data_IF_347694728008
#
_entry.id   IF_347694728008
#
_cell.length_a   1.000
_cell.length_b   1.000
_cell.length_c   1.000
_cell.angle_alpha   90.00
_cell.angle_beta   90.00
_cell.angle_gamma   90.00
#
_symmetry.space_group_name_H-M   'P 1'
#
loop_
_entity.id
_entity.type
_entity.pdbx_description
1 polymer ?
#
# COMPACT_ATOMS: atom_id res chain seq x y z
N UNK A 1 29.05 -1.37 12.27
CA UNK A 1 28.28 -3.20 12.11
C UNK A 1 28.17 -3.73 13.26
N UNK A 2 27.16 -4.50 12.96
CA UNK A 2 26.41 -4.70 14.21
C UNK A 2 26.05 -6.47 14.16
N UNK A 3 26.14 -7.07 15.63
CA UNK A 3 25.85 -8.48 15.84
C UNK A 3 24.46 -8.99 15.42
N UNK A 4 23.78 -9.64 14.75
CA UNK A 4 22.28 -10.08 14.70
C UNK A 4 21.69 -9.65 15.61
N UNK A 5 21.61 -9.97 17.34
CA UNK A 5 20.88 -9.74 18.40
C UNK A 5 20.78 -7.94 18.01
N UNK A 6 21.83 -7.20 17.74
CA UNK A 6 21.80 -5.91 18.04
C UNK A 6 20.82 -4.92 16.66
N UNK A 7 21.17 -6.17 15.67
CA UNK A 7 20.89 -5.24 14.71
C UNK A 7 18.98 -5.56 14.66
N UNK A 8 18.84 -7.05 15.24
CA UNK A 8 16.92 -6.84 15.60
C UNK A 8 16.56 -5.73 16.26
N UNK A 9 17.27 -5.66 17.66
CA UNK A 9 16.76 -5.15 18.37
C UNK A 9 16.87 -3.33 18.20
N UNK A 10 17.62 -2.99 17.37
CA UNK A 10 17.60 -1.40 16.40
C UNK A 10 16.74 -1.54 15.34
N UNK A 11 16.14 -2.33 14.70
CA UNK A 11 15.22 -2.47 13.57
C UNK A 11 13.92 -2.66 14.37
N UNK A 12 13.84 -3.31 15.73
CA UNK A 12 12.79 -3.14 16.38
C UNK A 12 12.22 -1.83 17.00
N UNK A 13 13.64 -0.89 17.27
CA UNK A 13 13.24 0.08 17.86
C UNK A 13 12.91 1.10 16.85
N UNK A 14 13.68 0.84 15.70
CA UNK A 14 13.13 1.80 14.95
C UNK A 14 12.14 1.47 13.94
N UNK A 15 11.19 0.29 13.78
CA UNK A 15 10.24 0.25 13.45
C UNK A 15 9.14 0.87 14.50
N UNK A 16 9.24 1.00 15.74
CA UNK A 16 8.44 1.43 16.64
C UNK A 16 8.60 3.33 16.49
N UNK A 17 9.57 3.66 16.53
CA UNK A 17 9.34 5.10 15.98
C UNK A 17 9.09 5.51 14.99
N UNK A 18 8.85 4.12 13.67
CA UNK A 18 8.55 4.69 12.20
C UNK A 18 7.13 4.69 12.62
N UNK A 19 6.31 4.35 13.61
CA UNK A 19 4.56 4.41 14.31
C UNK A 19 3.81 3.13 13.77
N UNK A 20 4.70 1.94 13.86
CA UNK A 20 4.19 0.39 13.40
C UNK A 20 3.56 -0.06 14.97
N UNK A 21 3.13 -0.94 15.15
CA UNK A 21 2.90 -1.10 16.47
C UNK A 21 3.48 -2.38 16.95
N UNK A 22 3.99 -3.16 18.00
CA UNK A 22 4.60 -4.07 18.25
C UNK A 22 3.94 -5.44 17.87
N UNK A 23 2.58 -5.76 17.55
CA UNK A 23 1.95 -6.42 17.50
C UNK A 23 2.48 -6.54 15.49
N UNK A 24 2.42 -5.50 14.96
CA UNK A 24 3.03 -5.98 13.37
C UNK A 24 4.16 -6.29 13.92
N UNK A 25 5.20 -5.64 14.42
CA UNK A 25 6.60 -5.89 14.09
C UNK A 25 6.75 -7.45 14.48
N UNK A 26 6.29 -8.29 15.86
CA UNK A 26 6.19 -9.08 16.22
C UNK A 26 5.68 -10.09 15.39
N UNK A 27 4.74 -9.98 14.95
CA UNK A 27 3.63 -11.02 13.80
C UNK A 27 4.23 -10.92 12.39
N UNK A 28 5.03 -9.55 11.99
CA UNK A 28 5.52 -9.91 10.93
C UNK A 28 6.88 -10.09 10.24
N UNK A 29 7.92 -9.83 11.56
CA UNK A 29 9.39 -9.92 11.33
C UNK A 29 9.85 -10.87 12.05
N UNK A 30 9.01 -10.90 13.07
CA UNK A 30 9.97 -11.37 14.80
C UNK A 30 10.32 -13.04 14.47
N UNK A 31 9.82 -13.49 14.13
CA UNK A 31 9.81 -15.46 14.14
C UNK A 31 10.75 -15.54 12.27
N UNK A 32 10.91 -14.49 11.52
CA UNK A 32 11.66 -14.53 10.56
C UNK A 32 13.00 -14.16 10.83
N UNK A 33 13.19 -13.14 11.60
CA UNK A 33 14.73 -12.59 12.25
C UNK A 33 14.91 -13.87 13.15
N UNK A 34 14.39 -14.27 14.11
CA UNK A 34 14.97 -15.41 14.89
C UNK A 34 14.79 -16.40 13.83
N UNK A 35 15.19 -16.66 12.66
CA UNK A 35 15.35 -17.99 11.91
C UNK A 35 16.93 -17.38 11.51
N UNK A 36 17.05 -16.50 11.27
CA UNK A 36 18.44 -15.92 10.89
C UNK A 36 19.35 -15.92 11.72
N UNK A 37 18.98 -15.88 13.53
CA UNK A 37 19.29 -15.93 15.03
C UNK A 37 19.73 -17.48 14.85
N UNK A 38 18.92 -18.30 14.36
CA UNK A 38 18.93 -19.77 15.08
C UNK A 38 19.92 -20.75 13.77
N UNK A 39 19.87 -19.84 12.55
CA UNK A 39 21.28 -20.26 11.63
C UNK A 39 22.70 -19.70 11.68
N UNK A 40 22.94 -18.75 12.15
CA UNK A 40 24.13 -18.07 12.25
C UNK A 40 24.97 -17.96 13.72
N UNK A 41 23.52 -17.81 14.84
CA UNK A 41 24.15 -17.31 16.13
C UNK A 41 24.06 -15.98 15.99
N UNK A 42 23.49 -15.51 17.77
CA UNK A 42 23.40 -14.12 17.93
C UNK A 42 24.17 -13.20 17.93
N UNK A 43 25.39 -14.10 17.85
CA UNK A 43 26.50 -12.63 17.85
C UNK A 43 27.24 -12.79 16.77
N UNK A 44 26.60 -13.37 15.77
CA UNK A 44 27.12 -13.84 14.36
C UNK A 44 27.18 -12.16 14.01
N UNK A 45 28.11 -11.66 13.27
CA UNK A 45 28.28 -10.23 12.80
C UNK A 45 27.11 -10.05 11.08
N UNK A 46 26.56 -9.31 11.37
CA UNK A 46 25.12 -9.06 10.41
C UNK A 46 26.05 -8.85 8.82
N UNK A 47 25.83 -9.70 7.97
CA UNK A 47 26.04 -9.25 6.65
C UNK A 47 24.97 -9.61 5.52
N UNK A 48 24.58 -8.68 4.73
CA UNK A 48 23.52 -8.65 4.28
C UNK A 48 23.30 -10.26 3.20
N UNK A 49 24.53 -10.91 2.82
CA UNK A 49 25.12 -11.97 2.14
C UNK A 49 23.98 -13.37 3.15
N UNK A 50 24.19 -13.30 5.09
CA UNK A 50 23.40 -14.34 5.37
C UNK A 50 21.64 -13.98 4.88
N UNK A 51 21.42 -13.40 4.49
CA UNK A 51 20.10 -13.01 4.34
C UNK A 51 19.78 -13.60 2.94
N UNK A 52 20.45 -13.66 1.93
CA UNK A 52 20.83 -14.33 0.55
C UNK A 52 20.59 -15.67 0.96
N UNK A 53 21.70 -16.00 1.30
CA UNK A 53 22.11 -17.45 1.98
C UNK A 53 21.04 -18.50 3.05
N UNK A 54 20.08 -17.72 3.78
CA UNK A 54 19.08 -18.34 4.20
C UNK A 54 18.12 -18.43 3.24
N UNK A 55 17.74 -17.74 2.19
CA UNK A 55 16.49 -17.92 1.55
C UNK A 55 16.80 -18.75 0.36
N UNK A 56 18.16 -18.75 -0.10
CA UNK A 56 18.35 -20.18 -1.17
C UNK A 56 18.42 -21.29 -0.48
N UNK A 57 19.07 -21.69 0.65
CA UNK A 57 18.48 -22.75 1.54
C UNK A 57 17.19 -22.93 1.78
N UNK A 58 16.58 -22.14 2.39
CA UNK A 58 14.95 -22.09 2.66
C UNK A 58 13.80 -22.61 1.77
N UNK A 59 14.13 -21.76 0.65
CA UNK A 59 13.04 -21.84 -0.40
C UNK A 59 13.51 -22.39 -1.65
N UNK A 60 14.72 -23.03 -1.68
CA UNK A 60 15.88 -23.69 -2.98
C UNK A 60 16.28 -22.71 -3.78
N UNK A 61 15.90 -21.25 -4.09
CA UNK A 61 15.96 -20.31 -5.28
C UNK A 61 16.23 -18.83 -4.52
N UNK A 62 17.16 -18.12 -4.63
CA UNK A 62 17.40 -17.03 -4.18
C UNK A 62 16.46 -15.90 -4.25
N UNK A 63 15.45 -15.86 -3.58
CA UNK A 63 13.88 -14.84 -3.76
C UNK A 63 14.40 -13.45 -3.24
N UNK A 64 15.73 -13.25 -3.04
CA UNK A 64 16.49 -11.52 -3.46
C UNK A 64 16.72 -11.30 -4.13
N UNK A 65 16.98 -11.79 -5.51
CA UNK A 65 17.07 -11.94 -7.19
C UNK A 65 15.23 -11.73 -7.82
N UNK A 66 14.53 -12.46 -8.05
CA UNK A 66 13.17 -12.46 -8.35
C UNK A 66 12.48 -10.90 -8.04
N UNK A 67 11.81 -10.63 -9.14
CA UNK A 67 10.60 -9.45 -9.08
C UNK A 67 9.75 -9.84 -7.62
N UNK A 68 9.79 -8.54 -6.80
CA UNK A 68 8.66 -9.16 -5.75
C UNK A 68 7.34 -9.97 -6.30
N UNK A 69 6.87 -8.81 -6.93
CA UNK A 69 5.16 -9.34 -7.90
C UNK A 69 5.17 -10.95 -8.09
N UNK A 70 6.58 -11.25 -8.35
CA UNK A 70 6.55 -12.61 -9.36
C UNK A 70 6.41 -13.96 -8.03
N UNK A 71 7.10 -13.26 -6.82
CA UNK A 71 6.71 -14.00 -5.45
C UNK A 71 5.94 -14.40 -5.19
N UNK A 72 5.57 -15.74 -4.58
CA UNK A 72 4.38 -16.20 -3.43
C UNK A 72 4.25 -15.52 -2.35
N UNK A 73 3.58 -15.90 -1.60
CA UNK A 73 2.84 -14.34 -0.72
C UNK A 73 3.86 -14.82 0.38
N UNK A 74 4.59 -16.30 0.98
CA UNK A 74 5.50 -16.24 2.08
C UNK A 74 6.47 -16.03 1.50
N UNK A 75 7.12 -15.70 0.13
CA UNK A 75 8.54 -15.48 0.48
C UNK A 75 8.45 -14.02 -0.25
N UNK A 76 7.27 -13.28 0.02
CA UNK A 76 6.85 -11.87 -0.13
C UNK A 76 7.26 -11.35 1.25
N UNK A 77 6.81 -11.76 2.02
CA UNK A 77 6.97 -12.07 3.89
C UNK A 77 8.43 -11.52 4.38
N UNK A 78 9.09 -12.56 3.69
CA UNK A 78 10.78 -12.76 3.79
C UNK A 78 11.64 -11.78 3.29
N UNK A 79 11.33 -11.38 1.85
CA UNK A 79 11.78 -10.32 1.70
C UNK A 79 11.47 -8.93 2.41
N UNK A 80 10.32 -8.63 2.81
CA UNK A 80 10.34 -8.00 3.52
C UNK A 80 10.48 -7.44 5.11
N UNK A 81 10.64 -8.95 6.01
CA UNK A 81 11.40 -9.18 6.95
C UNK A 81 13.06 -8.96 6.83
N UNK A 82 13.46 -9.42 5.62
CA UNK A 82 15.22 -9.28 5.69
C UNK A 82 15.23 -7.78 5.34
N UNK A 83 14.43 -7.29 4.13
CA UNK A 83 14.37 -5.86 3.49
C UNK A 83 15.22 -4.79 5.31
N UNK A 84 14.04 -4.84 6.43
CA UNK A 84 13.76 -4.10 7.55
C UNK A 84 15.35 -4.17 8.38
N UNK A 85 16.08 -5.37 8.05
CA UNK A 85 16.94 -5.44 8.93
C UNK A 85 18.14 -4.78 7.81
N UNK A 86 18.18 -5.13 6.38
CA UNK A 86 19.35 -4.28 5.93
C UNK A 86 19.18 -3.07 5.64
N UNK A 87 17.83 -2.55 6.00
CA UNK A 87 17.56 -1.19 5.99
C UNK A 87 18.21 -0.54 7.22
N UNK A 88 18.06 -1.24 8.50
CA UNK A 88 18.44 -0.94 9.46
C UNK A 88 20.08 -0.58 9.89
N UNK A 89 20.48 -1.81 9.07
CA UNK A 89 21.92 -2.20 9.00
C UNK A 89 23.08 -1.05 8.40
N UNK A 90 21.96 -0.06 7.28
CA UNK A 90 22.69 0.89 6.36
C UNK A 90 22.59 2.26 7.07
N UNK A 91 21.90 2.18 8.23
CA UNK A 91 21.02 3.69 8.56
C UNK A 91 20.30 4.02 7.90
N UNK A 92 19.58 3.91 7.22
CA UNK A 92 18.75 4.43 6.14
C UNK A 92 17.24 4.39 7.52
N UNK A 93 16.70 5.67 7.70
CA UNK A 93 15.50 6.02 8.53
C UNK A 93 14.49 4.91 7.88
N UNK A 94 13.38 4.29 8.51
CA UNK A 94 12.14 3.89 7.65
C UNK A 94 11.45 5.26 7.67
N UNK A 95 10.54 5.06 6.75
CA UNK A 95 9.51 5.71 6.56
C UNK A 95 8.40 6.43 7.52
N UNK A 96 8.18 7.26 8.66
CA UNK A 96 7.30 7.28 9.30
C UNK A 96 5.78 6.66 8.85
N UNK A 97 5.06 6.16 9.46
CA UNK A 97 3.63 5.77 9.64
C UNK A 97 3.01 6.45 10.02
N UNK A 98 2.55 7.82 9.39
CA UNK A 98 1.98 8.94 9.59
C UNK A 98 0.13 8.37 10.35
N UNK A 99 -0.13 7.44 10.32
CA UNK A 99 -1.49 6.69 10.98
C UNK A 99 -1.89 7.84 11.99
N UNK A 100 -0.81 8.57 12.88
CA UNK A 100 -1.29 9.34 13.99
C UNK A 100 -1.91 10.64 13.63
N UNK A 101 -0.92 11.01 12.39
CA UNK A 101 -2.12 12.31 12.68
C UNK A 101 -3.41 12.34 11.33
N UNK A 102 -3.31 10.95 10.74
CA UNK A 102 -4.98 10.64 10.59
C UNK A 102 -6.15 10.70 11.65
N UNK A 103 -5.60 9.87 13.07
CA UNK A 103 -6.18 9.20 13.80
C UNK A 103 -6.68 10.76 14.75
N UNK A 104 -5.44 11.56 14.87
CA UNK A 104 -5.65 12.78 15.82
C UNK A 104 -5.83 14.18 15.16
N UNK A 105 -5.75 14.23 13.98
CA UNK A 105 -6.59 15.40 13.17
C UNK A 105 -7.65 15.42 13.31
N UNK A 106 -8.30 16.62 13.50
CA UNK A 106 -10.23 17.17 14.13
C UNK A 106 -10.34 17.37 13.11
N UNK A 107 -11.48 16.79 11.84
CA UNK A 107 -11.92 17.61 10.78
C UNK A 107 -12.89 18.55 11.27
N UNK A 108 -12.96 19.47 10.44
CA UNK A 108 -13.97 20.59 10.77
C UNK A 108 -15.13 19.93 10.86
N UNK A 109 -16.18 20.94 11.11
CA UNK A 109 -17.42 20.95 11.52
C UNK A 109 -18.21 20.31 10.32
N UNK A 110 -18.28 21.12 9.11
CA UNK A 110 -18.67 20.68 7.72
C UNK A 110 -18.20 19.34 7.57
N UNK A 111 -16.86 19.01 7.41
CA UNK A 111 -16.30 17.63 6.35
C UNK A 111 -17.06 16.46 7.84
N UNK A 112 -16.72 16.97 9.46
CA UNK A 112 -17.45 15.80 9.84
C UNK A 112 -18.91 15.43 10.17
N UNK A 113 -19.95 16.64 10.04
CA UNK A 113 -20.98 16.60 9.41
C UNK A 113 -21.26 15.53 8.13
N UNK A 114 -20.20 15.70 7.11
CA UNK A 114 -20.69 14.81 5.64
C UNK A 114 -20.13 13.32 5.88
N UNK A 115 -19.06 13.52 6.79
CA UNK A 115 -18.79 11.75 7.23
C UNK A 115 -19.86 11.03 7.95
N UNK A 116 -20.50 11.82 8.56
CA UNK A 116 -21.63 10.99 9.97
C UNK A 116 -22.93 11.21 9.13
N UNK A 117 -23.21 11.75 7.84
CA UNK A 117 -24.21 11.58 7.16
C UNK A 117 -23.79 10.37 6.22
N UNK A 118 -22.66 10.14 5.54
CA UNK A 118 -22.42 8.88 4.64
C UNK A 118 -22.46 7.56 5.98
N UNK A 119 -22.03 7.80 6.78
CA UNK A 119 -22.09 6.75 7.80
C UNK A 119 -23.50 6.40 8.24
N UNK A 120 -24.16 6.57 8.57
CA UNK A 120 -25.53 6.98 8.65
C UNK A 120 -26.76 6.21 7.89
N UNK A 121 -26.19 6.73 6.25
CA UNK A 121 -26.40 5.94 5.22
C UNK A 121 -26.31 4.91 5.10
N UNK A 122 -24.72 4.32 5.22
CA UNK A 122 -24.18 2.80 5.65
C UNK A 122 -25.05 2.37 6.15
N UNK A 123 -25.51 2.95 7.81
CA UNK A 123 -26.10 1.58 8.54
C UNK A 123 -27.07 1.35 7.99
N UNK A 124 -28.18 2.67 7.64
CA UNK A 124 -29.48 2.36 7.03
C UNK A 124 -29.40 0.99 5.92
N UNK A 125 -28.44 1.15 5.20
CA UNK A 125 -28.23 0.09 4.04
C UNK A 125 -27.24 -1.08 4.42
N UNK A 126 -27.37 -0.92 5.73
CA UNK A 126 -27.39 -2.77 6.27
C UNK A 126 -25.88 -3.01 6.27
N UNK A 127 -25.04 -2.45 6.35
CA UNK A 127 -23.62 -2.49 6.64
C UNK A 127 -23.11 -2.93 7.73
N UNK A 128 -22.12 -3.98 7.75
CA UNK A 128 -21.85 -4.38 8.88
C UNK A 128 -20.87 -3.71 9.82
N UNK A 129 -21.18 -3.42 11.24
CA UNK A 129 -20.21 -2.61 11.84
C UNK A 129 -18.85 -2.70 11.85
N UNK A 130 -17.82 -3.60 11.49
CA UNK A 130 -16.69 -3.44 10.78
C UNK A 130 -16.70 -3.28 9.66
N UNK A 131 -17.60 -3.10 8.40
CA UNK A 131 -17.58 -2.36 7.04
C UNK A 131 -17.63 -0.90 7.39
N UNK A 132 -18.61 -0.94 8.19
CA UNK A 132 -18.68 0.74 8.89
C UNK A 132 -17.39 1.73 9.22
N UNK A 133 -16.82 0.96 10.24
CA UNK A 133 -15.89 0.99 10.57
C UNK A 133 -14.49 1.29 9.72
N UNK A 134 -14.19 0.37 8.69
CA UNK A 134 -13.23 0.78 7.53
C UNK A 134 -13.48 1.80 6.71
N UNK A 135 -14.77 1.64 6.15
CA UNK A 135 -15.37 3.03 5.42
C UNK A 135 -15.29 4.62 6.16
N UNK A 136 -15.59 4.33 7.33
CA UNK A 136 -15.24 5.55 8.11
C UNK A 136 -14.01 6.19 8.31
N UNK A 137 -12.60 5.39 8.38
CA UNK A 137 -11.44 5.45 8.45
C UNK A 137 -10.78 5.74 7.08
N UNK A 138 -11.47 5.08 5.46
CA UNK A 138 -11.06 5.62 4.27
C UNK A 138 -11.22 6.63 4.16
N UNK A 139 -12.84 7.15 4.44
CA UNK A 139 -13.16 8.67 4.22
C UNK A 139 -12.53 9.25 4.93
N UNK A 140 -12.40 9.31 6.58
CA UNK A 140 -11.52 10.43 6.76
C UNK A 140 -10.08 10.47 6.36
N UNK A 141 -9.35 9.78 6.45
CA UNK A 141 -8.17 9.82 5.26
C UNK A 141 -7.76 10.80 4.22
N UNK A 142 -9.49 10.10 3.35
CA UNK A 142 -9.43 10.95 2.02
C UNK A 142 -9.27 12.54 2.34
N UNK A 143 -10.56 13.12 3.25
CA UNK A 143 -10.42 14.28 3.66
C UNK A 143 -9.84 15.09 4.21
N UNK A 144 -8.90 13.93 5.09
CA UNK A 144 -7.39 14.97 5.37
C UNK A 144 -6.36 14.77 3.93
N UNK A 145 -5.94 13.89 3.87
CA UNK A 145 -5.21 13.98 2.80
C UNK A 145 -5.37 15.05 1.69
N UNK A 146 -6.64 15.36 1.39
CA UNK A 146 -6.99 16.25 0.20
C UNK A 146 -7.26 17.52 0.29
N UNK A 147 -6.86 17.76 1.91
CA UNK A 147 -7.75 19.08 2.02
C UNK A 147 -8.60 19.54 1.87
N UNK A 148 -9.81 18.80 2.12
CA UNK A 148 -10.90 18.51 1.96
C UNK A 148 -12.05 19.82 1.76
N UNK A 149 -11.79 20.71 2.56
CA UNK A 149 -12.18 22.25 2.48
C UNK A 149 -12.03 23.23 0.64
N UNK A 150 -10.92 22.52 0.51
CA UNK A 150 -10.12 23.37 -0.72
C UNK A 150 -10.11 22.18 -1.56
N UNK A 151 -11.05 21.32 -2.19
CA UNK A 151 -11.18 20.15 -3.08
C UNK A 151 -11.33 20.71 -4.15
N UNK A 152 -10.18 20.17 -5.29
CA UNK A 152 -10.33 20.49 -6.61
C UNK A 152 -10.28 19.08 -7.37
N UNK A 153 -10.72 19.48 -8.73
CA UNK A 153 -10.65 18.03 -9.37
C UNK A 153 -9.28 17.93 -9.88
N UNK A 154 -8.33 18.77 -9.88
CA UNK A 154 -7.12 18.04 -9.68
C UNK A 154 -6.45 17.76 -8.46
N UNK A 155 -6.66 18.32 -6.79
CA UNK A 155 -6.58 17.72 -5.96
C UNK A 155 -6.78 16.38 -6.16
N UNK A 156 -8.03 15.92 -6.25
CA UNK A 156 -8.33 14.28 -6.43
C UNK A 156 -7.77 13.75 -7.13
N UNK A 157 -7.31 14.12 -8.71
CA UNK A 157 -6.40 13.41 -9.49
C UNK A 157 -5.22 13.15 -9.17
N UNK A 158 -4.48 14.17 -7.94
CA UNK A 158 -3.44 14.23 -7.41
C UNK A 158 -3.46 12.95 -6.42
N UNK A 159 -4.27 13.15 -5.35
CA UNK A 159 -4.71 12.06 -4.19
C UNK A 159 -4.30 10.36 -5.03
N UNK A 160 -5.52 10.51 -5.79
CA UNK A 160 -5.52 9.38 -6.83
C UNK A 160 -3.94 8.55 -7.03
N UNK A 161 -3.28 9.58 -7.68
CA UNK A 161 -1.86 9.33 -8.20
C UNK A 161 -1.00 8.59 -7.01
N UNK A 162 -0.96 9.26 -6.15
CA UNK A 162 -0.55 8.94 -4.76
C UNK A 162 -1.16 8.08 -4.19
N UNK A 163 -2.03 7.57 -4.02
CA UNK A 163 -2.64 6.40 -3.25
C UNK A 163 -2.68 5.67 -4.54
N UNK A 164 -2.65 5.84 -5.93
CA UNK A 164 -2.29 4.45 -7.04
C UNK A 164 -0.88 4.08 -6.51
N UNK A 165 0.02 5.38 -6.63
CA UNK A 165 2.00 5.11 -6.09
C UNK A 165 1.74 4.13 -4.40
N UNK A 166 1.19 4.66 -3.77
CA UNK A 166 1.57 3.59 -2.46
C UNK A 166 0.31 2.38 -2.82
N UNK A 167 -0.38 2.10 -3.49
CA UNK A 167 -0.76 1.22 -3.61
C UNK A 167 -0.44 0.61 -4.49
N UNK A 168 0.62 0.83 -5.38
CA UNK A 168 1.03 -0.01 -6.72
C UNK A 168 2.32 -1.03 -6.06
N UNK A 169 2.20 -1.32 -5.04
CA UNK A 169 2.36 -2.99 -4.73
C UNK A 169 1.28 -3.73 -4.95
N UNK A 170 0.20 -3.55 -5.55
CA UNK A 170 -1.27 -3.85 -5.99
C UNK A 170 -1.75 -3.05 -7.36
N UNK A 171 -1.25 -3.68 -8.51
CA UNK A 171 -1.72 -3.58 -9.81
C UNK A 171 -2.92 -2.10 -10.65
N UNK A 172 -2.35 -2.20 -11.33
CA UNK A 172 -3.41 -1.23 -12.93
C UNK A 172 -3.46 0.11 -12.69
N UNK A 173 -2.68 0.83 -14.02
CA UNK A 173 -3.03 1.73 -14.61
C UNK A 173 -4.52 1.95 -15.60
N UNK A 174 -5.46 2.09 -14.70
CA UNK A 174 -6.37 2.26 -15.58
C UNK A 174 -6.59 3.93 -16.68
N UNK A 175 -6.26 3.94 -17.53
CA UNK A 175 -6.63 4.83 -18.54
C UNK A 175 -7.95 5.09 -18.47
N UNK A 176 -8.85 5.98 -17.80
CA UNK A 176 -10.56 6.19 -18.48
C UNK A 176 -10.07 7.77 -18.84
N UNK A 177 -9.95 7.43 -20.57
CA UNK A 177 -10.14 9.15 -20.88
C UNK A 177 -11.34 9.68 -20.69
N UNK A 178 -11.97 10.44 -19.77
CA UNK A 178 -13.18 11.55 -19.72
C UNK A 178 -12.87 12.17 -21.30
N UNK A 179 -14.11 11.71 -22.11
CA UNK A 179 -13.99 12.50 -23.25
C UNK A 179 -15.45 13.30 -22.74
N UNK A 180 -15.49 14.38 -22.35
CA UNK A 180 -16.55 15.14 -22.13
C UNK A 180 -17.23 15.76 -23.32
N UNK A 181 -18.20 14.95 -23.74
CA UNK A 181 -18.84 15.90 -25.01
C UNK A 181 -19.23 17.05 -24.64
N UNK A 182 -19.06 18.00 -24.86
CA UNK A 182 -19.20 19.14 -25.15
C UNK A 182 -20.54 18.69 -26.04
N UNK A 183 -21.57 19.17 -25.39
CA UNK A 183 -22.51 19.14 -26.63
C UNK A 183 -22.65 21.06 -26.63
N UNK A 184 -22.03 21.27 -27.87
CA UNK A 184 -22.18 22.71 -28.29
C UNK A 184 -21.92 22.46 -29.84
N UNK A 185 -22.82 22.83 -30.64
CA UNK A 185 -23.24 23.64 -31.77
C UNK A 185 -22.23 24.19 -33.10
N UNK A 186 -21.90 23.79 -33.95
CA UNK A 186 -21.94 24.19 -34.87
C UNK A 186 -21.69 23.89 -35.98
N UNK A 187 -21.87 24.22 -37.63
CA UNK A 187 -21.57 24.25 -38.97
C UNK A 187 -21.27 22.56 -39.86
N UNK A 188 -22.10 22.11 -40.62
CA UNK A 188 -22.20 21.76 -41.80
C UNK A 188 -20.72 20.89 -42.12
N UNK A 189 -20.62 19.72 -42.95
CA UNK A 189 -20.66 19.61 -44.18
C UNK A 189 -19.73 18.27 -44.29
N UNK A 190 -20.76 17.54 -44.90
CA UNK A 190 -20.18 16.15 -46.00
C UNK A 190 -18.92 15.58 -46.05
N UNK A 191 -18.47 14.24 -45.79
CA UNK A 191 -18.68 12.97 -46.95
C UNK A 191 -18.36 12.06 -46.40
N UNK A 192 -18.69 10.49 -46.60
CA UNK A 192 -18.58 9.29 -47.06
C UNK A 192 -17.70 8.47 -46.46
N UNK A 193 -17.35 7.27 -46.16
CA UNK A 193 -18.34 6.24 -46.59
C UNK A 193 -17.06 5.06 -46.46
N UNK A 194 -18.06 3.89 -46.19
CA UNK A 194 -17.39 2.61 -46.17
C UNK A 194 -16.96 2.08 -44.52
N UNK A 195 -17.17 0.79 -43.88
CA UNK A 195 -18.38 -0.18 -44.05
C UNK A 195 -17.26 -1.23 -44.07
N UNK A 196 -17.84 -2.04 -42.74
CA UNK A 196 -17.58 -3.43 -42.07
C UNK A 196 -17.23 -3.65 -41.07
N UNK A 197 -17.50 -3.50 -40.07
CA UNK A 197 -18.76 -5.05 -39.64
C UNK A 197 -17.44 -6.23 -39.63
N UNK A 198 -17.02 -6.72 -38.02
CA UNK A 198 -17.29 -7.77 -37.61
C UNK A 198 -17.29 -8.30 -36.14
N UNK A 199 -18.73 -8.46 -35.41
CA UNK A 199 -19.10 -8.92 -33.89
C UNK A 199 -18.23 -9.24 -32.79
N UNK A 200 -18.55 -9.13 -31.92
CA UNK A 200 -18.29 -10.16 -30.86
C UNK A 200 -19.31 -11.29 -30.84
N UNK A 201 -18.57 -12.36 -30.45
CA UNK A 201 -19.62 -12.77 -29.00
C UNK A 201 -18.69 -14.63 -28.36
N UNK A 202 -18.43 -14.75 -27.45
CA UNK A 202 -18.54 -15.59 -26.69
C UNK A 202 -18.15 -16.77 -26.31
N UNK A 203 -17.19 -17.25 -25.29
CA UNK A 203 -17.20 -18.69 -24.83
C UNK A 203 -17.77 -18.72 -23.62
N UNK A 204 -18.72 -19.61 -23.59
CA UNK A 204 -18.68 -20.06 -22.32
C UNK A 204 -18.41 -21.41 -22.13
N UNK A 205 -16.90 -21.34 -21.12
CA UNK A 205 -17.18 -23.16 -20.16
C UNK A 205 -15.71 -22.73 -19.18
#
# INVERSE_FOLDING_TARGET
MYTLKQLIDKAYDELLVAGFSEKTIYGANWYIWNRLIRKHGENAIFEESMCHEYCKEYFGKDIFSIDFNQLIKIEQRYIKAFQNLVQSSRDIPFKQFDRHYHRDYILDEKSQRLLDDYIQKCIEDGNSTRTINNKKMRIRTFMIDIHFQNISKDSVILYLKNYMTKCNHITYTFYVEFHIKDKGKDGLSNKKGTGSFFEADKYQN
#
